data_IF_353384170937
#
_entry.id   IF_353384170937
#
_cell.length_a   1.000
_cell.length_b   1.000
_cell.length_c   1.000
_cell.angle_alpha   90.00
_cell.angle_beta   90.00
_cell.angle_gamma   90.00
#
_symmetry.space_group_name_H-M   'P 1'
#
loop_
_entity.id
_entity.type
_entity.pdbx_description
1 polymer ?
#
# COMPACT_ATOMS: atom_id res chain seq x y z
N UNK A 1 55.42 -9.26 32.14
CA UNK A 1 55.98 -8.16 33.09
C UNK A 1 54.79 -7.71 33.80
N UNK A 2 53.79 -8.01 34.80
CA UNK A 2 53.53 -7.45 35.91
C UNK A 2 53.34 -6.00 35.71
N UNK A 3 51.55 -5.74 36.24
CA UNK A 3 50.87 -5.66 37.12
C UNK A 3 49.93 -5.53 37.39
N UNK A 4 48.22 -6.00 37.78
CA UNK A 4 47.65 -6.16 38.80
C UNK A 4 47.61 -4.74 39.74
N UNK A 5 46.47 -4.34 40.10
CA UNK A 5 45.52 -3.92 41.13
C UNK A 5 44.27 -3.36 41.04
N UNK A 6 43.16 -4.15 41.32
CA UNK A 6 42.09 -4.53 42.31
C UNK A 6 42.06 -3.33 43.19
N UNK A 7 40.58 -3.21 43.55
CA UNK A 7 39.23 -3.02 44.53
C UNK A 7 38.59 -1.74 44.78
N UNK A 8 37.77 -1.47 44.96
CA UNK A 8 36.65 -2.32 45.96
C UNK A 8 35.48 -1.78 45.48
N UNK A 9 34.32 -2.51 46.52
CA UNK A 9 33.33 -2.75 46.35
C UNK A 9 32.43 -1.70 47.69
N UNK A 10 30.96 -1.50 47.35
CA UNK A 10 30.16 -0.89 48.05
C UNK A 10 29.12 -1.65 48.18
N UNK A 11 28.76 -2.46 49.29
CA UNK A 11 27.66 -3.22 49.51
C UNK A 11 26.59 -2.39 50.08
N UNK A 12 25.42 -2.10 49.69
CA UNK A 12 24.42 -1.61 50.31
C UNK A 12 23.21 -2.30 50.20
N UNK A 13 22.70 -3.83 51.37
CA UNK A 13 21.57 -4.49 51.49
C UNK A 13 20.69 -3.59 51.82
N UNK A 14 19.19 -3.80 51.52
CA UNK A 14 18.37 -3.17 52.29
C UNK A 14 17.08 -4.48 51.88
N UNK A 15 16.94 -5.53 52.28
CA UNK A 15 15.62 -5.83 53.07
C UNK A 15 14.53 -6.40 52.52
N UNK A 16 14.37 -7.52 52.11
CA UNK A 16 13.15 -8.25 51.66
C UNK A 16 12.04 -8.22 52.75
N UNK A 17 10.53 -8.12 52.12
CA UNK A 17 9.26 -8.63 52.35
C UNK A 17 8.85 -9.61 51.95
N UNK A 18 8.53 -10.91 52.02
CA UNK A 18 7.78 -11.72 51.05
C UNK A 18 6.25 -11.57 50.96
N UNK A 19 5.84 -11.39 50.39
CA UNK A 19 4.34 -11.11 50.49
C UNK A 19 3.56 -12.23 48.88
N UNK A 20 2.79 -13.76 49.16
CA UNK A 20 2.41 -14.24 48.18
C UNK A 20 2.12 -13.75 46.90
N UNK A 21 2.87 -15.20 46.09
CA UNK A 21 1.92 -15.18 44.87
C UNK A 21 0.43 -16.14 44.80
N UNK A 22 -0.09 -15.31 44.28
CA UNK A 22 -1.40 -16.06 43.60
C UNK A 22 -1.86 -15.95 42.47
N UNK A 23 -2.52 -16.76 41.49
CA UNK A 23 -2.48 -17.41 40.19
C UNK A 23 -2.85 -16.78 39.71
N UNK A 24 -2.30 -16.57 37.98
CA UNK A 24 -3.06 -15.57 37.13
C UNK A 24 -4.26 -16.67 36.72
N UNK A 25 -5.32 -16.05 36.65
CA UNK A 25 -6.54 -16.16 35.81
C UNK A 25 -7.01 -14.90 34.89
N UNK A 26 -7.69 -15.84 33.88
CA UNK A 26 -8.11 -14.92 33.00
C UNK A 26 -8.30 -13.61 33.33
N UNK A 27 -8.64 -12.46 31.99
CA UNK A 27 -9.79 -11.68 31.73
C UNK A 27 -10.27 -10.90 32.56
N UNK A 28 -9.10 -9.73 33.06
CA UNK A 28 -10.05 -8.65 33.94
C UNK A 28 -9.59 -7.08 33.25
N UNK A 29 -10.33 -6.31 32.50
CA UNK A 29 -9.94 -5.07 32.18
C UNK A 29 -9.58 -3.61 33.23
N UNK A 30 -8.36 -3.63 33.36
CA UNK A 30 -7.78 -2.52 34.58
C UNK A 30 -8.37 -1.36 34.15
N UNK A 31 -9.52 -0.48 35.05
CA UNK A 31 -9.61 0.76 35.49
C UNK A 31 -9.13 0.37 36.83
N UNK A 32 -8.45 1.73 37.47
CA UNK A 32 -8.46 1.70 38.75
C UNK A 32 -9.23 1.91 39.29
N UNK A 33 -9.71 0.80 40.33
CA UNK A 33 -10.63 0.58 41.49
C UNK A 33 -10.08 2.41 42.14
N UNK A 34 -11.25 3.34 42.72
CA UNK A 34 -11.39 4.39 43.58
C UNK A 34 -11.79 3.11 44.76
N UNK A 35 -10.70 3.00 45.84
CA UNK A 35 -11.47 2.89 47.07
C UNK A 35 -11.97 3.88 47.52
N UNK A 36 -13.31 3.57 48.25
CA UNK A 36 -14.41 4.97 48.74
C UNK A 36 -13.59 6.14 49.87
N UNK A 37 -14.14 7.06 49.32
CA UNK A 37 -13.80 8.21 50.10
C UNK A 37 -14.53 9.20 49.33
N UNK A 38 -15.67 9.88 50.22
CA UNK A 38 -16.75 11.02 50.05
C UNK A 38 -15.78 12.31 49.84
N UNK A 39 -15.16 12.71 48.78
CA UNK A 39 -14.59 13.89 48.16
C UNK A 39 -15.62 14.75 47.43
N UNK A 40 -16.40 15.62 47.70
CA UNK A 40 -16.75 16.80 47.18
C UNK A 40 -15.89 17.47 46.26
N UNK A 41 -15.42 17.40 45.08
CA UNK A 41 -14.85 18.42 44.59
C UNK A 41 -15.77 18.92 43.31
N UNK A 42 -16.23 20.31 43.68
CA UNK A 42 -17.00 21.22 42.56
C UNK A 42 -15.38 21.56 41.76
N UNK A 43 -15.50 21.04 40.62
CA UNK A 43 -14.64 21.69 39.27
C UNK A 43 -15.40 21.93 38.36
N UNK A 44 -15.93 23.82 38.41
CA UNK A 44 -15.96 24.54 37.38
C UNK A 44 -14.61 24.96 36.36
N UNK A 45 -14.44 25.01 35.78
CA UNK A 45 -13.87 25.70 34.54
C UNK A 45 -12.38 25.45 34.64
N UNK A 46 -11.67 24.63 33.43
CA UNK A 46 -10.58 25.03 32.14
C UNK A 46 -11.07 24.01 31.27
N UNK A 47 -11.36 23.86 29.89
CA UNK A 47 -10.90 23.22 28.78
C UNK A 47 -9.45 23.43 28.35
N UNK A 48 -8.57 22.31 28.96
CA UNK A 48 -7.09 22.55 28.71
C UNK A 48 -6.21 22.29 29.49
N UNK A 49 -6.27 20.82 30.17
CA UNK A 49 -5.23 19.65 30.54
C UNK A 49 -5.20 18.52 30.36
N UNK A 50 -4.21 17.83 30.63
CA UNK A 50 -4.51 16.39 30.76
C UNK A 50 -5.28 15.80 31.43
N UNK A 51 -6.25 14.87 30.47
CA UNK A 51 -7.28 14.39 31.54
C UNK A 51 -6.82 12.91 32.23
N UNK A 52 -6.06 13.30 33.45
CA UNK A 52 -6.68 12.04 34.19
C UNK A 52 -8.23 12.42 34.69
N UNK A 53 -9.18 12.05 33.84
CA UNK A 53 -10.62 11.97 34.05
C UNK A 53 -11.14 10.27 34.88
N UNK A 54 -11.01 10.52 36.34
CA UNK A 54 -11.74 9.85 37.37
C UNK A 54 -13.44 9.61 36.34
N UNK A 55 -13.33 8.61 35.31
CA UNK A 55 -14.93 8.43 35.09
C UNK A 55 -15.65 7.93 36.46
N UNK A 56 -16.88 9.03 36.50
CA UNK A 56 -17.39 8.33 37.90
C UNK A 56 -18.40 7.00 37.12
N UNK A 57 -19.03 6.76 38.63
CA UNK A 57 -19.33 5.14 38.27
C UNK A 57 -20.77 5.34 38.26
N UNK A 58 -22.01 5.64 37.19
CA UNK A 58 -22.96 5.62 37.79
C UNK A 58 -23.91 4.65 37.98
N UNK A 59 -24.55 4.53 38.61
CA UNK A 59 -25.90 3.02 38.35
C UNK A 59 -27.22 3.32 39.08
N UNK A 60 -28.24 2.60 38.28
CA UNK A 60 -29.88 2.64 38.40
C UNK A 60 -30.14 4.01 38.38
N UNK A 61 -29.89 4.78 37.39
CA UNK A 61 -30.28 5.48 36.57
C UNK A 61 -31.17 5.74 35.59
N UNK A 62 -31.86 6.19 34.03
CA UNK A 62 -32.31 5.99 33.34
C UNK A 62 -31.54 6.72 32.11
N UNK A 63 -31.94 5.76 30.96
CA UNK A 63 -31.62 6.10 29.81
C UNK A 63 -32.77 7.08 28.54
N UNK A 64 -32.70 7.72 28.11
CA UNK A 64 -33.57 8.70 27.53
C UNK A 64 -33.45 9.21 25.96
N UNK A 65 -33.85 8.85 25.18
CA UNK A 65 -33.74 9.47 23.50
C UNK A 65 -34.83 11.10 23.43
N UNK A 66 -34.02 11.47 22.98
CA UNK A 66 -34.83 13.12 22.81
C UNK A 66 -34.08 13.84 21.45
N UNK A 67 -34.78 14.05 20.31
CA UNK A 67 -34.65 13.95 19.11
C UNK A 67 -33.05 13.85 18.75
N UNK A 68 -33.02 12.85 18.80
CA UNK A 68 -32.20 11.44 17.97
C UNK A 68 -30.95 11.55 18.77
N UNK A 69 -30.80 12.17 19.84
CA UNK A 69 -29.78 12.69 20.92
C UNK A 69 -29.94 11.41 21.91
N UNK A 70 -28.73 10.96 22.85
CA UNK A 70 -29.21 10.25 23.90
C UNK A 70 -28.69 10.82 25.23
N UNK A 71 -29.16 10.52 26.64
CA UNK A 71 -29.39 10.75 27.63
C UNK A 71 -29.60 10.17 28.94
N UNK A 72 -28.47 10.11 29.78
CA UNK A 72 -28.54 9.42 31.15
C UNK A 72 -28.77 10.81 31.95
N UNK A 73 -30.13 10.02 32.97
CA UNK A 73 -30.19 10.68 33.78
C UNK A 73 -29.98 9.83 35.43
N UNK A 74 -29.27 10.19 36.67
CA UNK A 74 -29.35 9.71 37.85
C UNK A 74 -30.34 9.46 38.43
N UNK A 75 -30.27 9.03 39.59
CA UNK A 75 -31.87 8.36 40.61
C UNK A 75 -31.82 9.76 41.14
N UNK A 76 -31.63 10.68 41.14
CA UNK A 76 -32.04 11.79 41.86
C UNK A 76 -32.91 12.64 40.01
N UNK A 77 -32.68 12.19 39.05
CA UNK A 77 -33.53 12.68 37.80
C UNK A 77 -32.53 13.92 36.93
N UNK A 78 -31.13 13.97 36.91
CA UNK A 78 -30.38 15.41 37.18
C UNK A 78 -29.66 14.18 35.96
N UNK A 79 -29.42 14.82 34.89
CA UNK A 79 -29.00 14.94 33.45
C UNK A 79 -26.93 14.50 34.14
N UNK A 80 -26.48 13.60 33.20
CA UNK A 80 -25.22 13.62 33.37
C UNK A 80 -24.44 14.42 32.28
N UNK A 81 -23.23 14.59 32.78
CA UNK A 81 -22.17 15.13 31.74
C UNK A 81 -20.97 14.91 31.86
N UNK A 82 -20.00 15.34 30.97
CA UNK A 82 -18.91 14.71 30.88
C UNK A 82 -18.26 12.88 30.66
N UNK A 83 -17.57 12.71 31.59
CA UNK A 83 -16.86 11.32 31.09
C UNK A 83 -17.82 10.47 32.55
N UNK A 84 -18.36 9.16 31.99
CA UNK A 84 -19.29 8.34 33.12
C UNK A 84 -18.86 6.85 32.88
N UNK A 85 -18.67 5.96 33.87
CA UNK A 85 -18.63 4.08 33.72
C UNK A 85 -20.21 4.27 34.14
N UNK A 86 -21.14 3.48 32.77
CA UNK A 86 -22.47 3.29 33.28
C UNK A 86 -22.41 1.83 32.61
N UNK A 87 -22.98 0.90 33.53
CA UNK A 87 -23.01 -0.64 33.12
C UNK A 87 -22.10 -0.62 32.49
N UNK A 88 -20.62 -0.65 32.94
CA UNK A 88 -19.46 -1.35 32.75
C UNK A 88 -18.83 -0.68 31.33
N UNK A 89 -19.67 0.34 30.71
CA UNK A 89 -19.19 0.77 29.57
C UNK A 89 -19.50 2.66 29.36
N UNK A 90 -18.00 2.99 29.36
CA UNK A 90 -17.51 4.40 29.16
C UNK A 90 -18.54 5.50 28.13
N UNK A 91 -18.82 5.62 28.79
CA UNK A 91 -19.67 7.09 28.23
C UNK A 91 -19.05 8.92 27.97
N UNK A 92 -19.35 9.59 26.86
CA UNK A 92 -19.11 11.20 27.59
C UNK A 92 -19.90 11.83 26.92
N UNK A 93 -20.51 12.75 27.79
CA UNK A 93 -22.18 13.61 27.57
C UNK A 93 -21.31 14.65 27.60
N UNK A 94 -22.54 16.14 26.66
CA UNK A 94 -22.02 17.10 26.40
C UNK A 94 -22.47 18.07 27.94
N UNK A 95 -22.02 19.61 27.43
CA UNK A 95 -22.73 20.36 28.51
C UNK A 95 -24.20 19.95 28.52
N UNK A 96 -24.96 19.64 27.77
CA UNK A 96 -26.57 19.82 27.67
C UNK A 96 -26.62 18.40 28.00
N UNK A 97 -25.86 17.39 28.02
CA UNK A 97 -25.93 15.80 28.67
C UNK A 97 -26.78 15.23 27.59
N UNK A 98 -26.10 15.24 26.37
CA UNK A 98 -26.40 14.84 25.01
C UNK A 98 -24.93 13.40 24.82
N UNK A 99 -25.33 12.60 25.15
CA UNK A 99 -23.86 11.60 24.73
C UNK A 99 -23.37 11.98 23.25
N UNK A 100 -22.24 11.95 23.41
CA UNK A 100 -21.28 11.94 22.28
C UNK A 100 -21.08 10.70 21.47
N UNK A 101 -21.59 11.12 20.07
CA UNK A 101 -21.17 9.60 19.10
C UNK A 101 -20.64 9.82 17.51
N UNK A 102 -20.06 9.32 16.50
CA UNK A 102 -19.35 9.06 15.91
C UNK A 102 -17.54 9.82 16.64
N UNK A 103 -17.07 10.24 15.67
CA UNK A 103 -15.36 10.90 15.91
C UNK A 103 -15.32 11.85 16.66
N UNK A 104 -14.61 11.71 18.10
CA UNK A 104 -14.67 13.54 18.66
C UNK A 104 -12.83 13.31 19.11
N UNK A 105 -12.65 14.59 18.90
CA UNK A 105 -10.66 14.88 19.48
C UNK A 105 -10.89 15.62 21.04
N UNK A 106 -10.73 14.52 21.87
CA UNK A 106 -10.25 15.38 23.23
C UNK A 106 -8.88 15.77 23.39
N UNK A 107 -8.58 16.93 24.57
CA UNK A 107 -7.21 16.75 25.42
C UNK A 107 -6.22 15.39 25.08
N UNK A 108 -6.57 14.67 25.27
CA UNK A 108 -5.61 13.50 25.12
C UNK A 108 -5.92 12.59 23.73
N UNK A 109 -6.23 12.43 22.93
CA UNK A 109 -6.32 12.44 21.50
C UNK A 109 -7.90 12.03 20.80
N UNK A 110 -7.71 11.22 19.92
CA UNK A 110 -9.20 10.95 19.15
C UNK A 110 -9.79 10.12 19.99
N UNK A 111 -11.34 9.68 20.01
CA UNK A 111 -12.34 8.76 20.14
C UNK A 111 -13.38 8.11 19.79
N UNK A 112 -13.69 7.25 19.56
CA UNK A 112 -14.43 7.03 18.54
C UNK A 112 -15.79 6.45 19.59
N UNK A 113 -17.10 7.37 19.65
CA UNK A 113 -18.56 6.90 20.35
C UNK A 113 -19.31 6.14 19.37
N UNK A 114 -19.92 4.81 19.38
CA UNK A 114 -20.32 4.57 19.08
C UNK A 114 -21.87 4.96 18.76
N UNK A 115 -23.08 4.29 17.97
CA UNK A 115 -23.90 5.30 17.47
C UNK A 115 -24.87 5.46 18.81
N UNK A 116 -24.65 3.93 20.12
CA UNK A 116 -25.13 4.00 21.08
C UNK A 116 -24.77 4.69 22.85
N UNK A 117 -23.20 5.70 21.90
CA UNK A 117 -23.02 6.93 22.42
C UNK A 117 -21.00 6.01 23.66
N UNK A 118 -21.09 5.03 23.34
CA UNK A 118 -20.65 4.41 24.07
C UNK A 118 -18.71 4.56 23.71
N UNK A 119 -17.51 4.55 24.36
CA UNK A 119 -16.50 5.12 23.99
C UNK A 119 -15.57 3.63 23.28
N UNK A 120 -15.87 3.45 22.07
CA UNK A 120 -14.87 2.09 21.50
C UNK A 120 -13.28 1.75 21.73
N UNK A 121 -13.09 0.66 22.07
CA UNK A 121 -11.99 0.10 22.69
C UNK A 121 -11.19 -0.83 21.55
N UNK A 122 -10.43 -1.64 21.63
CA UNK A 122 -9.59 -2.45 20.65
C UNK A 122 -9.46 -2.00 18.82
N UNK A 123 -9.94 -3.76 18.41
CA UNK A 123 -10.23 -3.38 17.02
C UNK A 123 -11.36 -2.93 16.29
N UNK A 124 -11.45 -1.40 15.63
CA UNK A 124 -12.75 -1.25 14.82
C UNK A 124 -12.69 -1.14 13.51
N UNK A 125 -13.39 -1.68 12.75
CA UNK A 125 -13.83 -1.26 11.01
C UNK A 125 -15.46 -0.40 11.52
N UNK A 126 -14.55 1.08 10.95
CA UNK A 126 -15.21 2.68 10.65
C UNK A 126 -15.13 2.65 9.55
N UNK A 127 -16.49 3.44 8.80
CA UNK A 127 -16.60 3.37 7.10
C UNK A 127 -15.19 2.51 6.86
N UNK A 128 -15.59 1.13 6.93
CA UNK A 128 -14.46 0.50 5.84
C UNK A 128 -13.07 0.19 6.30
N UNK A 129 -12.38 1.19 6.76
CA UNK A 129 -11.42 1.11 7.46
C UNK A 129 -11.00 0.62 9.16
N UNK A 130 -9.82 0.06 9.37
CA UNK A 130 -9.59 -0.90 10.55
C UNK A 130 -8.51 0.51 11.30
N UNK A 131 -8.97 0.24 12.69
CA UNK A 131 -8.61 1.28 13.67
C UNK A 131 -7.85 0.57 15.36
N UNK A 132 -7.47 1.19 15.77
CA UNK A 132 -7.03 0.24 17.16
C UNK A 132 -7.17 1.55 18.06
N UNK A 133 -7.92 1.08 19.13
CA UNK A 133 -8.35 2.19 20.24
C UNK A 133 -7.39 1.39 21.37
N UNK A 134 -7.02 2.26 22.46
CA UNK A 134 -5.73 1.68 23.51
C UNK A 134 -7.17 1.30 24.74
N UNK A 135 -6.63 1.02 26.05
CA UNK A 135 -7.46 0.69 27.09
C UNK A 135 -8.38 1.78 27.50
N UNK A 136 -7.83 2.90 26.92
CA UNK A 136 -8.44 4.40 27.59
C UNK A 136 -9.48 4.79 26.19
N UNK A 137 -9.37 4.27 24.84
CA UNK A 137 -10.39 4.59 24.06
C UNK A 137 -9.45 5.50 23.08
N UNK A 138 -8.25 5.62 23.17
CA UNK A 138 -7.85 6.78 22.43
C UNK A 138 -7.29 6.18 20.96
N UNK A 139 -7.32 6.50 19.78
CA UNK A 139 -7.10 5.89 18.77
C UNK A 139 -5.56 6.31 18.29
N UNK A 140 -5.14 4.98 17.67
CA UNK A 140 -3.43 4.72 17.87
C UNK A 140 -3.25 5.14 16.41
N UNK A 141 -1.74 5.64 16.37
CA UNK A 141 -0.92 5.96 15.00
C UNK A 141 0.63 5.33 15.42
N UNK A 142 0.87 5.29 14.69
CA UNK A 142 2.12 4.87 14.30
C UNK A 142 2.41 2.99 14.31
N UNK A 143 3.75 2.83 14.79
CA UNK A 143 3.93 1.41 15.35
C UNK A 143 3.45 0.90 16.60
N UNK A 144 2.25 -0.07 16.67
CA UNK A 144 2.01 -0.74 17.72
C UNK A 144 2.02 -2.02 17.95
N UNK A 145 2.04 -2.27 18.76
CA UNK A 145 2.32 -4.08 19.39
C UNK A 145 0.87 -4.26 19.85
N UNK A 146 0.33 -5.58 19.22
CA UNK A 146 -1.04 -6.19 19.83
C UNK A 146 -0.88 -7.10 19.52
N UNK A 147 -1.55 -8.07 20.74
CA UNK A 147 -1.21 -9.54 21.12
C UNK A 147 0.07 -10.32 20.54
N UNK A 148 1.18 -9.26 20.65
CA UNK A 148 2.54 -9.95 19.98
C UNK A 148 2.92 -9.53 18.51
N UNK A 149 1.96 -9.33 17.99
CA UNK A 149 2.11 -9.01 16.60
C UNK A 149 2.38 -7.53 16.16
N UNK A 150 3.04 -6.78 15.36
CA UNK A 150 3.70 -5.17 15.34
C UNK A 150 2.79 -5.20 14.20
N UNK A 151 2.07 -3.44 14.26
CA UNK A 151 0.93 -3.17 13.38
C UNK A 151 1.00 -2.04 13.06
N UNK A 152 1.15 -1.12 12.10
CA UNK A 152 1.54 0.16 11.73
C UNK A 152 0.17 0.92 11.07
N UNK A 153 -0.22 2.38 12.05
CA UNK A 153 -1.48 3.08 11.48
C UNK A 153 -0.79 4.32 11.06
N UNK A 154 -1.49 4.81 10.14
CA UNK A 154 -1.32 6.13 9.41
C UNK A 154 -1.07 6.80 10.68
N UNK A 155 -1.10 8.48 9.96
CA UNK A 155 -1.37 9.60 10.87
C UNK A 155 -2.74 10.03 10.99
N UNK A 156 -3.95 9.10 10.25
CA UNK A 156 -5.16 8.95 10.41
C UNK A 156 -5.86 7.93 11.90
N UNK A 157 -5.13 7.35 11.84
CA UNK A 157 -4.81 6.00 12.62
C UNK A 157 -5.64 4.58 11.88
N UNK A 158 -5.06 5.21 10.44
CA UNK A 158 -5.81 3.74 9.63
C UNK A 158 -4.93 2.75 9.63
N UNK A 159 -5.18 1.42 10.31
CA UNK A 159 -4.18 0.20 9.80
C UNK A 159 -3.41 0.18 8.36
N UNK A 160 -2.10 0.52 8.57
CA UNK A 160 -1.87 0.04 7.31
C UNK A 160 -1.90 -1.33 6.54
N UNK A 161 -2.14 -1.96 5.29
CA UNK A 161 -2.36 -2.90 4.66
C UNK A 161 -1.57 -3.11 3.31
N UNK A 162 -0.92 -4.20 2.83
CA UNK A 162 -0.57 -4.37 1.14
C UNK A 162 0.45 -3.11 0.96
N UNK A 163 1.42 -2.84 1.92
CA UNK A 163 2.07 -1.65 1.76
C UNK A 163 3.71 -1.82 2.28
N UNK A 164 4.25 -0.99 1.94
CA UNK A 164 5.80 -0.73 2.48
C UNK A 164 5.51 0.42 3.37
N UNK A 165 6.08 0.38 4.59
CA UNK A 165 6.11 1.12 5.57
C UNK A 165 7.27 0.98 6.50
N UNK A 166 7.42 2.38 6.71
CA UNK A 166 9.21 2.91 7.43
C UNK A 166 8.96 1.99 8.69
N UNK A 167 10.23 1.64 9.63
CA UNK A 167 10.11 0.90 10.84
C UNK A 167 11.83 0.79 11.32
N UNK A 168 11.98 1.53 12.15
CA UNK A 168 13.22 2.24 12.72
C UNK A 168 14.51 2.22 11.71
N UNK A 169 14.20 2.78 10.78
CA UNK A 169 15.08 2.92 9.06
C UNK A 169 15.22 2.40 8.41
N UNK A 170 14.59 1.18 8.72
CA UNK A 170 14.30 0.03 7.41
C UNK A 170 13.02 0.13 7.04
N UNK A 171 12.27 -0.82 6.02
CA UNK A 171 11.48 -0.22 5.07
C UNK A 171 11.20 -1.76 5.17
N UNK A 172 9.68 -2.04 5.77
CA UNK A 172 9.20 -3.32 6.13
C UNK A 172 8.06 -3.26 5.03
N UNK A 173 6.98 -4.76 4.54
CA UNK A 173 5.90 -5.13 3.75
C UNK A 173 4.87 -5.49 4.82
N UNK A 174 3.92 -5.09 4.89
CA UNK A 174 2.46 -5.40 5.50
C UNK A 174 1.49 -5.88 4.82
N UNK A 175 1.03 -7.16 4.86
CA UNK A 175 -0.10 -7.40 4.09
C UNK A 175 -1.13 -7.00 4.23
N UNK A 176 -2.56 -7.61 3.99
CA UNK A 176 -3.55 -7.37 3.79
C UNK A 176 -4.58 -7.19 5.11
N UNK A 177 -3.80 -8.17 5.84
CA UNK A 177 -3.98 -8.28 7.21
C UNK A 177 -3.76 -7.16 8.60
N UNK A 178 -2.49 -6.25 7.62
CA UNK A 178 -1.56 -5.43 8.55
C UNK A 178 -0.33 -6.23 9.14
N UNK A 179 -0.17 -7.69 9.15
CA UNK A 179 1.46 -8.31 9.70
C UNK A 179 2.23 -7.76 9.02
N UNK A 180 3.84 -7.55 9.31
CA UNK A 180 4.97 -7.75 8.88
C UNK A 180 5.16 -8.85 7.75
N UNK A 181 5.14 -9.03 6.54
CA UNK A 181 5.94 -10.08 5.74
C UNK A 181 6.98 -10.07 5.87
N UNK A 182 8.53 -10.53 6.11
CA UNK A 182 9.68 -10.65 5.86
C UNK A 182 9.74 -11.04 4.39
N UNK A 183 10.65 -10.02 3.67
CA UNK A 183 11.12 -9.98 2.32
C UNK A 183 11.03 -11.03 1.30
N UNK A 184 11.69 -11.95 2.35
CA UNK A 184 12.54 -13.09 1.68
C UNK A 184 10.87 -14.37 1.47
N UNK A 185 10.01 -14.30 2.11
CA UNK A 185 8.58 -14.81 2.17
C UNK A 185 7.41 -13.87 1.15
N UNK A 186 7.93 -12.69 0.79
CA UNK A 186 6.72 -11.77 -0.32
C UNK A 186 6.54 -12.72 -1.60
N UNK A 187 5.61 -12.49 -2.08
CA UNK A 187 4.95 -13.47 -3.07
C UNK A 187 4.85 -12.09 -4.19
N UNK A 188 5.10 -12.89 -5.77
CA UNK A 188 4.85 -11.61 -6.80
C UNK A 188 3.14 -10.54 -6.52
N UNK A 189 2.59 -11.23 -6.27
CA UNK A 189 0.89 -10.48 -5.71
C UNK A 189 1.40 -9.07 -5.12
N UNK A 190 1.95 -9.34 -3.59
CA UNK A 190 2.47 -8.74 -2.78
C UNK A 190 3.02 -7.41 -3.31
N UNK A 191 4.13 -7.86 -3.92
CA UNK A 191 5.11 -6.77 -4.63
C UNK A 191 4.61 -6.09 -5.69
N UNK A 192 3.70 -6.42 -6.21
CA UNK A 192 2.52 -5.75 -7.51
C UNK A 192 1.65 -4.92 -6.73
N UNK A 193 1.09 -5.10 -5.36
CA UNK A 193 0.07 -4.73 -4.67
C UNK A 193 1.10 -3.47 -4.11
N UNK A 194 1.93 -3.63 -3.50
CA UNK A 194 2.66 -2.66 -2.57
C UNK A 194 3.47 -1.63 -3.55
N UNK A 195 3.96 -1.96 -5.21
CA UNK A 195 4.59 -1.00 -5.60
C UNK A 195 3.55 0.55 -6.27
N UNK A 196 4.17 1.50 -6.71
CA UNK A 196 3.72 2.18 -7.10
C UNK A 196 3.02 2.19 -9.07
N UNK A 197 3.54 1.04 -9.37
CA UNK A 197 2.99 0.89 -11.12
C UNK A 197 1.43 0.38 -10.19
N UNK A 198 1.60 -0.57 -9.38
CA UNK A 198 1.04 -1.69 -9.07
C UNK A 198 -0.61 -0.71 -8.58
N UNK A 199 -0.58 0.38 -7.77
CA UNK A 199 -1.62 1.56 -7.69
C UNK A 199 -1.81 2.25 -9.29
N UNK A 200 -1.47 2.03 -10.05
CA UNK A 200 -1.86 3.14 -10.99
C UNK A 200 -2.80 2.45 -11.91
N UNK A 201 -2.46 0.81 -11.91
CA UNK A 201 -3.10 0.05 -13.49
C UNK A 201 -3.82 -0.91 -12.57
N UNK A 202 -4.53 -1.98 -13.05
CA UNK A 202 -5.07 -3.09 -13.17
C UNK A 202 -4.86 -3.81 -14.13
N UNK A 203 -3.77 -4.33 -14.68
CA UNK A 203 -3.60 -4.79 -15.26
C UNK A 203 -1.76 -4.82 -15.64
N UNK A 204 -0.94 -5.85 -15.52
CA UNK A 204 0.44 -6.15 -15.30
C UNK A 204 0.83 -6.81 -16.61
N UNK A 205 2.14 -6.58 -17.31
CA UNK A 205 2.52 -7.58 -17.86
C UNK A 205 4.16 -7.49 -17.36
N UNK A 206 4.26 -8.45 -16.51
CA UNK A 206 5.60 -8.57 -15.88
C UNK A 206 6.72 -9.22 -16.24
N UNK A 207 7.58 -9.02 -17.26
CA UNK A 207 9.01 -9.52 -17.75
C UNK A 207 10.42 -9.35 -16.29
N UNK A 208 10.33 -10.96 -16.41
CA UNK A 208 11.64 -10.75 -15.01
C UNK A 208 12.33 -12.73 -16.16
N UNK A 209 13.86 -11.97 -15.88
CA UNK A 209 14.54 -13.58 -15.86
C UNK A 209 14.24 -14.35 -16.98
N UNK A 210 13.76 -13.69 -18.20
CA UNK A 210 13.43 -14.13 -19.20
C UNK A 210 12.15 -15.34 -19.28
N UNK A 211 11.16 -14.68 -18.12
CA UNK A 211 9.88 -15.01 -17.85
C UNK A 211 8.64 -13.51 -18.11
N UNK A 212 7.92 -13.67 -19.39
CA UNK A 212 6.68 -12.50 -19.29
C UNK A 212 5.20 -13.63 -18.52
N UNK A 213 4.90 -13.19 -18.08
CA UNK A 213 3.75 -12.98 -16.71
C UNK A 213 3.05 -11.97 -17.42
N UNK A 214 1.45 -12.25 -17.34
CA UNK A 214 0.33 -11.37 -17.20
C UNK A 214 -0.44 -11.25 -15.85
N UNK A 215 -0.37 -10.32 -15.07
CA UNK A 215 -1.36 -9.87 -14.09
C UNK A 215 -2.39 -9.13 -13.98
N UNK A 216 -3.58 -9.45 -12.97
CA UNK A 216 -4.32 -8.65 -13.72
C UNK A 216 -5.57 -8.57 -12.04
N UNK A 217 -6.06 -6.73 -11.60
CA UNK A 217 -6.05 -6.64 -10.92
C UNK A 217 -7.79 -6.99 -10.46
N UNK A 218 -8.08 -7.63 -9.64
CA UNK A 218 -9.59 -7.41 -9.02
C UNK A 218 -10.00 -7.87 -7.82
N UNK A 219 -11.03 -6.81 -7.17
CA UNK A 219 -10.78 -6.46 -5.89
C UNK A 219 -9.94 -5.86 -4.59
N UNK A 220 -9.07 -5.35 -5.38
CA UNK A 220 -7.57 -5.02 -5.02
C UNK A 220 -6.51 -5.59 -4.61
N UNK A 221 -6.97 -7.16 -5.39
CA UNK A 221 -5.81 -8.30 -5.40
C UNK A 221 -5.11 -8.38 -6.52
N UNK A 222 -4.24 -8.63 -6.69
CA UNK A 222 -3.61 -9.42 -7.66
C UNK A 222 -3.48 -10.31 -7.91
N UNK A 223 -3.47 -11.20 -9.31
CA UNK A 223 -3.81 -12.48 -9.65
C UNK A 223 -3.26 -12.66 -11.24
N UNK A 224 -2.13 -13.83 -10.68
CA UNK A 224 -1.65 -14.16 -12.63
C UNK A 224 -2.72 -14.86 -13.25
N UNK A 225 -2.98 -14.08 -14.54
CA UNK A 225 -3.68 -14.53 -15.49
C UNK A 225 -3.05 -15.82 -16.64
N UNK A 226 -3.79 -16.40 -17.56
CA UNK A 226 -3.49 -17.87 -18.18
C UNK A 226 -1.97 -17.45 -19.22
N UNK A 227 -1.49 -16.38 -19.46
CA UNK A 227 -0.78 -16.18 -20.19
C UNK A 227 0.82 -15.83 -19.77
N UNK A 228 1.86 -17.08 -19.85
CA UNK A 228 2.65 -17.39 -19.08
C UNK A 228 3.96 -18.20 -20.42
N UNK A 229 5.20 -17.57 -20.06
CA UNK A 229 5.92 -17.44 -21.35
C UNK A 229 7.00 -17.09 -21.65
N UNK A 230 8.06 -18.03 -21.87
CA UNK A 230 9.37 -17.30 -22.36
C UNK A 230 9.41 -16.05 -23.04
N UNK A 231 10.32 -14.82 -22.70
CA UNK A 231 10.62 -13.89 -23.55
C UNK A 231 11.87 -13.58 -23.57
N UNK A 232 12.28 -13.61 -24.90
CA UNK A 232 13.58 -12.58 -25.16
C UNK A 232 13.81 -10.83 -25.16
N UNK A 233 14.76 -10.19 -24.95
CA UNK A 233 14.81 -8.97 -24.54
C UNK A 233 16.24 -8.86 -25.36
N UNK A 234 16.65 -7.24 -25.06
CA UNK A 234 17.84 -7.23 -25.47
C UNK A 234 19.31 -7.70 -25.63
N UNK A 235 20.06 -7.79 -26.51
CA UNK A 235 21.39 -8.40 -26.93
C UNK A 235 22.22 -8.90 -25.53
N UNK A 236 22.28 -7.64 -25.31
CA UNK A 236 22.99 -6.95 -24.18
C UNK A 236 22.19 -6.92 -22.91
N UNK A 237 20.97 -7.82 -22.37
CA UNK A 237 20.72 -7.81 -21.82
C UNK A 237 19.09 -6.73 -21.00
N UNK A 238 19.48 -6.24 -19.85
CA UNK A 238 18.76 -5.19 -18.93
C UNK A 238 19.81 -4.15 -18.26
N UNK A 239 19.11 -2.73 -18.89
CA UNK A 239 19.77 -1.74 -18.54
C UNK A 239 19.06 -0.55 -17.92
N UNK A 240 19.18 -0.25 -17.00
CA UNK A 240 18.97 0.46 -16.17
C UNK A 240 18.37 2.07 -17.21
N UNK A 241 17.25 2.61 -17.34
CA UNK A 241 16.17 3.61 -17.80
C UNK A 241 17.52 4.45 -18.61
N UNK A 242 17.83 5.36 -16.99
CA UNK A 242 18.95 6.19 -16.35
C UNK A 242 20.60 6.24 -17.90
N UNK A 243 20.77 5.03 -17.79
CA UNK A 243 21.98 4.64 -18.39
C UNK A 243 21.92 4.46 -19.57
N UNK A 244 20.83 4.16 -20.31
CA UNK A 244 20.33 3.73 -21.84
C UNK A 244 20.73 4.97 -22.91
N UNK A 245 22.01 4.08 -24.10
CA UNK A 245 21.50 5.07 -25.02
C UNK A 245 21.39 4.38 -26.21
N UNK A 246 20.63 5.26 -27.31
CA UNK A 246 20.33 4.58 -28.74
C UNK A 246 21.35 3.63 -29.45
N UNK A 247 20.96 1.97 -29.51
CA UNK A 247 21.86 1.62 -30.17
C UNK A 247 22.73 0.63 -29.52
N UNK A 248 22.46 0.32 -27.82
CA UNK A 248 23.29 0.21 -26.92
C UNK A 248 22.91 -1.75 -26.71
N UNK A 249 21.61 -1.85 -27.63
CA UNK A 249 21.03 -3.17 -26.96
C UNK A 249 20.52 -3.62 -26.20
N UNK A 250 20.38 -2.95 -25.36
CA UNK A 250 19.81 -3.60 -23.87
C UNK A 250 17.91 -2.97 -24.11
N UNK A 251 17.27 -3.62 -23.06
CA UNK A 251 16.24 -3.81 -22.77
C UNK A 251 16.08 -2.64 -21.96
N UNK A 252 15.07 -1.52 -21.13
CA UNK A 252 14.69 -0.84 -20.83
C UNK A 252 14.23 -1.16 -19.23
N UNK A 253 14.86 -1.84 -18.12
CA UNK A 253 14.14 -2.02 -16.92
C UNK A 253 13.87 -0.78 -16.54
N UNK A 254 12.30 -0.65 -15.84
CA UNK A 254 11.60 -0.13 -15.75
C UNK A 254 9.44 -0.43 -15.55
N UNK A 255 8.99 0.37 -14.93
CA UNK A 255 7.76 0.24 -15.10
C UNK A 255 7.34 1.37 -16.37
N UNK A 256 6.51 0.72 -17.66
CA UNK A 256 6.39 1.43 -19.12
C UNK A 256 4.59 1.27 -18.99
N UNK A 257 3.88 2.26 -19.82
CA UNK A 257 2.99 2.26 -19.89
C UNK A 257 2.75 1.63 -21.75
N UNK A 258 1.73 0.46 -21.51
CA UNK A 258 1.54 -0.10 -23.69
C UNK A 258 0.78 1.19 -23.84
N UNK A 259 1.19 1.87 -25.23
CA UNK A 259 0.35 3.42 -25.40
C UNK A 259 -0.37 3.14 -26.79
N UNK A 260 -0.02 2.03 -27.64
CA UNK A 260 -0.82 1.67 -29.23
C UNK A 260 -0.21 0.33 -29.11
N UNK A 261 -0.87 -0.52 -29.82
CA UNK A 261 -1.32 -1.95 -30.28
C UNK A 261 -0.83 -1.71 -32.12
N UNK A 262 -0.14 -2.27 -32.23
CA UNK A 262 0.58 -2.27 -34.18
C UNK A 262 0.34 -3.60 -34.70
N UNK A 263 0.22 -3.38 -35.98
CA UNK A 263 0.54 -4.49 -36.86
C UNK A 263 -0.04 -4.50 -38.12
N UNK A 264 0.93 -5.99 -38.79
CA UNK A 264 0.48 -5.84 -40.62
C UNK A 264 -1.11 -5.77 -41.20
N UNK A 265 -1.77 -6.76 -40.51
CA UNK A 265 -3.08 -7.31 -40.67
C UNK A 265 -3.97 -5.94 -40.20
N UNK A 266 -5.08 -6.31 -40.20
CA UNK A 266 -6.48 -5.89 -39.68
C UNK A 266 -6.26 -5.67 -38.04
N UNK A 267 -6.94 -5.20 -37.10
CA UNK A 267 -7.44 -5.62 -36.06
C UNK A 267 -7.65 -6.40 -35.23
N UNK A 268 -6.95 -7.35 -34.84
CA UNK A 268 -6.91 -8.73 -34.48
C UNK A 268 -7.85 -9.09 -33.09
N UNK A 269 -8.79 -7.42 -33.09
CA UNK A 269 -9.69 -7.77 -31.29
C UNK A 269 -8.88 -7.03 -30.14
N UNK A 270 -7.90 -6.28 -30.72
CA UNK A 270 -7.27 -5.54 -29.01
C UNK A 270 -8.09 -4.49 -28.71
N UNK A 271 -8.54 -4.39 -28.14
CA UNK A 271 -9.04 -3.21 -26.94
C UNK A 271 -8.13 -1.99 -26.82
N UNK A 272 -6.53 -1.57 -27.25
CA UNK A 272 -5.72 -0.51 -27.11
C UNK A 272 -6.24 -0.01 -28.52
N UNK A 273 -5.76 1.11 -28.53
CA UNK A 273 -5.62 2.04 -30.15
C UNK A 273 -4.62 1.32 -30.83
N UNK A 274 -5.28 0.90 -31.80
CA UNK A 274 -4.52 -0.33 -33.20
C UNK A 274 -4.33 0.87 -34.23
N UNK A 275 -3.07 0.45 -34.69
CA UNK A 275 -2.83 0.98 -36.19
C UNK A 275 -2.27 -0.38 -37.40
N UNK A 276 -2.67 -0.04 -38.37
CA UNK A 276 -2.02 -0.52 -39.39
C UNK A 276 -1.15 -0.25 -39.71
N UNK A 277 0.26 -1.59 -40.15
CA UNK A 277 1.12 -0.64 -40.98
C UNK A 277 0.78 -0.94 -42.19
N UNK A 278 1.31 0.26 -42.53
CA UNK A 278 1.73 0.33 -44.66
C UNK A 278 2.70 0.66 -45.02
N UNK A 279 2.98 0.76 -45.91
CA UNK A 279 4.21 0.34 -47.00
C UNK A 279 4.86 2.26 -46.58
N UNK A 280 4.42 3.14 -46.16
CA UNK A 280 4.73 4.34 -45.90
C UNK A 280 5.03 4.67 -44.29
N UNK A 281 4.43 3.39 -43.07
CA UNK A 281 4.75 3.55 -42.00
C UNK A 281 5.79 3.56 -41.62
N UNK A 282 6.65 4.46 -40.52
CA UNK A 282 8.04 4.19 -40.30
C UNK A 282 8.17 4.99 -38.88
N UNK A 283 9.25 4.31 -38.42
CA UNK A 283 9.15 4.51 -36.36
C UNK A 283 10.51 5.79 -36.77
N UNK A 284 10.13 6.65 -36.44
CA UNK A 284 11.81 7.73 -36.80
C UNK A 284 12.57 8.28 -35.60
N UNK A 285 13.76 7.80 -36.19
CA UNK A 285 14.92 8.37 -35.49
C UNK A 285 15.49 9.62 -35.86
N UNK A 286 14.90 10.70 -36.79
CA UNK A 286 15.59 12.08 -37.10
C UNK A 286 15.44 12.77 -35.37
N UNK A 287 15.85 13.94 -34.87
CA UNK A 287 15.99 14.63 -34.21
C UNK A 287 14.56 15.17 -33.66
N UNK A 288 13.83 16.17 -34.89
CA UNK A 288 12.38 16.61 -34.79
C UNK A 288 11.35 15.46 -34.60
N UNK A 289 11.30 13.98 -34.85
CA UNK A 289 10.46 13.39 -34.63
C UNK A 289 11.14 11.93 -34.10
N UNK A 290 11.65 12.26 -33.14
CA UNK A 290 12.67 10.90 -32.77
C UNK A 290 11.30 10.26 -31.96
N UNK A 291 11.75 9.05 -31.67
CA UNK A 291 10.87 8.33 -31.35
C UNK A 291 8.98 8.02 -31.07
N UNK A 292 8.98 8.44 -32.55
CA UNK A 292 7.41 8.12 -33.04
C UNK A 292 7.16 7.82 -34.29
N UNK A 293 6.02 7.46 -34.10
CA UNK A 293 5.41 6.60 -35.48
C UNK A 293 5.38 8.33 -36.79
N UNK A 294 5.66 7.68 -37.59
CA UNK A 294 5.85 8.91 -38.95
C UNK A 294 5.04 7.91 -40.39
N UNK A 295 4.02 8.33 -40.85
CA UNK A 295 3.89 8.40 -42.59
C UNK A 295 4.36 8.78 -43.02
N UNK A 296 5.03 8.28 -44.35
CA UNK A 296 5.65 9.24 -45.38
C UNK A 296 5.85 8.33 -46.83
N UNK A 297 5.49 9.23 -47.73
CA UNK A 297 6.17 7.87 -48.86
C UNK A 297 7.46 8.43 -49.79
N UNK A 298 8.12 9.33 -48.98
CA UNK A 298 9.80 9.29 -48.74
C UNK A 298 10.49 8.12 -48.01
N UNK A 299 11.61 8.68 -47.55
CA UNK A 299 12.49 7.58 -46.63
C UNK A 299 12.41 8.13 -45.93
N UNK A 300 12.17 8.35 -44.19
CA UNK A 300 12.96 8.73 -43.32
C UNK A 300 13.28 7.54 -42.20
N UNK A 301 14.73 8.26 -41.61
CA UNK A 301 15.65 7.79 -41.03
C UNK A 301 14.82 7.00 -40.01
N UNK A 302 15.15 5.75 -39.11
CA UNK A 302 14.49 5.03 -38.64
C UNK A 302 14.01 3.97 -39.04
N UNK A 303 12.53 2.53 -37.76
CA UNK A 303 12.52 1.37 -38.52
C UNK A 303 11.56 1.62 -39.49
N UNK A 304 11.40 1.31 -40.89
CA UNK A 304 10.25 1.39 -41.92
C UNK A 304 9.48 -0.18 -41.52
N UNK A 305 8.50 -0.16 -40.63
CA UNK A 305 7.92 -0.85 -40.08
C UNK A 305 7.24 -2.00 -41.02
N UNK A 306 6.91 -1.68 -42.45
CA UNK A 306 6.84 -2.67 -43.37
C UNK A 306 7.61 -4.15 -43.19
N UNK A 307 9.23 -3.78 -43.34
CA UNK A 307 10.08 -4.89 -43.39
C UNK A 307 10.43 -5.88 -42.48
N UNK A 308 9.81 -5.46 -41.52
CA UNK A 308 10.07 -6.68 -40.20
C UNK A 308 9.03 -7.50 -39.88
N UNK A 309 9.57 -8.97 -39.88
CA UNK A 309 8.36 -9.93 -39.92
C UNK A 309 7.76 -9.89 -38.10
N UNK A 310 8.68 -9.65 -37.55
CA UNK A 310 8.48 -9.37 -36.06
C UNK A 310 7.16 -8.24 -35.42
N UNK A 311 6.58 -7.27 -36.78
CA UNK A 311 5.64 -6.42 -36.64
C UNK A 311 4.39 -6.92 -36.71
N UNK A 312 4.52 -8.43 -37.04
CA UNK A 312 2.87 -9.06 -37.64
C UNK A 312 2.12 -8.53 -36.07
N UNK A 313 2.78 -8.57 -34.87
CA UNK A 313 1.45 -8.26 -33.83
C UNK A 313 2.63 -7.59 -32.77
N UNK A 314 2.44 -6.08 -32.70
CA UNK A 314 3.19 -5.59 -31.58
C UNK A 314 2.64 -4.66 -30.62
N UNK A 315 2.92 -4.45 -29.75
CA UNK A 315 2.61 -2.86 -28.76
C UNK A 315 4.14 -1.88 -28.35
N UNK A 316 3.28 -0.89 -28.57
CA UNK A 316 4.67 -0.01 -27.93
C UNK A 316 4.67 0.17 -26.43
N UNK A 317 6.00 0.09 -25.86
CA UNK A 317 6.50 0.35 -24.62
C UNK A 317 6.83 2.10 -24.43
N UNK A 318 6.11 2.54 -23.63
CA UNK A 318 6.11 3.73 -23.78
C UNK A 318 7.42 4.15 -22.66
N UNK A 319 8.62 3.52 -23.42
CA UNK A 319 9.82 3.99 -22.61
C UNK A 319 10.45 4.90 -23.80
N UNK A 320 10.69 6.52 -22.68
CA UNK A 320 11.53 7.80 -23.86
C UNK A 320 10.58 8.22 -23.96
N UNK A 321 9.32 8.16 -23.95
CA UNK A 321 7.82 9.03 -25.09
C UNK A 321 7.64 10.17 -23.96
N UNK A 322 7.37 10.05 -23.09
CA UNK A 322 7.09 11.65 -22.44
C UNK A 322 7.71 11.44 -21.30
N UNK A 323 8.94 12.91 -21.05
CA UNK A 323 9.43 13.50 -22.43
C UNK A 323 9.98 12.48 -22.90
N UNK A 324 10.37 13.23 -24.39
CA UNK A 324 11.23 12.41 -25.29
C UNK A 324 13.15 12.99 -25.51
N UNK A 325 13.82 12.16 -25.06
CA UNK A 325 15.02 12.35 -25.15
C UNK A 325 15.87 12.07 -26.45
N UNK A 326 16.62 12.91 -26.88
CA UNK A 326 17.02 12.34 -28.38
C UNK A 326 18.35 11.53 -28.35
N UNK A 327 18.45 10.47 -28.50
CA UNK A 327 19.70 9.38 -28.81
C UNK A 327 19.45 8.51 -27.02
N UNK A 328 18.43 8.40 -25.99
CA UNK A 328 18.42 8.01 -24.90
C UNK A 328 17.89 6.49 -25.57
N UNK A 329 17.31 5.81 -26.51
CA UNK A 329 16.47 5.00 -27.52
C UNK A 329 15.11 5.09 -27.48
N UNK A 330 14.98 4.58 -28.94
CA UNK A 330 13.68 4.58 -29.79
C UNK A 330 13.45 3.67 -30.02
N UNK A 331 12.02 3.12 -30.29
CA UNK A 331 11.49 1.60 -30.96
C UNK A 331 11.78 0.71 -29.80
N UNK A 332 11.06 0.61 -28.57
CA UNK A 332 11.14 0.20 -27.86
C UNK A 332 9.57 -0.90 -28.04
N UNK A 333 9.35 -2.21 -28.44
CA UNK A 333 8.04 -2.52 -28.42
C UNK A 333 8.22 -3.89 -28.08
N UNK A 334 6.78 -4.59 -27.67
CA UNK A 334 6.46 -5.81 -27.15
C UNK A 334 6.11 -6.37 -28.67
N UNK A 335 6.87 -7.67 -29.08
CA UNK A 335 6.53 -7.67 -30.23
C UNK A 335 6.78 -9.34 -30.55
N UNK A 336 6.39 -10.23 -31.95
CA UNK A 336 6.52 -11.65 -32.03
C UNK A 336 7.93 -11.69 -32.44
N UNK A 337 8.59 -13.21 -31.63
CA UNK A 337 9.95 -13.18 -31.68
C UNK A 337 10.26 -13.70 -32.98
N UNK A 338 11.21 -13.16 -33.51
CA UNK A 338 12.78 -13.91 -34.61
C UNK A 338 12.50 -14.88 -34.82
N UNK A 339 12.31 -15.64 -36.39
CA UNK A 339 12.41 -16.63 -36.76
C UNK A 339 13.22 -17.84 -35.99
N UNK A 340 14.79 -16.90 -36.09
CA UNK A 340 15.80 -17.23 -35.78
C UNK A 340 16.51 -17.31 -34.56
N UNK A 341 16.18 -16.22 -34.14
CA UNK A 341 16.82 -15.83 -32.07
C UNK A 341 15.53 -15.59 -31.29
N UNK A 342 15.97 -15.51 -29.85
CA UNK A 342 14.91 -14.75 -29.42
C UNK A 342 15.87 -13.64 -28.81
N UNK A 343 16.80 -12.73 -29.08
CA UNK A 343 16.93 -11.71 -28.37
C UNK A 343 16.76 -10.38 -29.51
N UNK A 344 16.83 -9.23 -29.27
CA UNK A 344 16.32 -8.19 -29.64
C UNK A 344 17.48 -7.37 -29.60
N UNK A 345 17.19 -6.04 -30.61
CA UNK A 345 18.02 -4.76 -30.06
C UNK A 345 17.41 -3.72 -28.83
N UNK A 346 16.94 -4.40 -27.93
CA UNK A 346 16.17 -3.93 -27.31
C UNK A 346 14.68 -3.79 -26.75
N UNK A 347 13.78 -4.18 -27.76
CA UNK A 347 12.50 -5.22 -27.47
C UNK A 347 12.53 -5.93 -26.74
N UNK A 348 11.25 -6.71 -26.18
CA UNK A 348 10.49 -7.74 -25.71
C UNK A 348 9.78 -8.37 -26.67
N UNK A 349 10.67 -9.92 -27.03
CA UNK A 349 10.06 -10.87 -28.00
C UNK A 349 9.14 -11.48 -27.10
N UNK A 350 8.35 -12.41 -27.67
CA UNK A 350 7.51 -13.12 -27.50
C UNK A 350 6.70 -13.79 -29.03
N UNK A 351 6.96 -15.52 -28.67
CA UNK A 351 6.35 -16.24 -29.52
C UNK A 351 5.08 -16.05 -30.44
N UNK A 352 4.42 -15.61 -31.67
CA UNK A 352 3.57 -15.23 -32.32
C UNK A 352 1.77 -15.32 -31.67
N UNK A 353 1.88 -16.80 -31.04
CA UNK A 353 0.52 -17.12 -30.46
C UNK A 353 -0.06 -16.17 -29.35
N UNK A 354 1.32 -16.13 -28.40
CA UNK A 354 1.58 -15.42 -27.13
C UNK A 354 1.17 -14.12 -27.46
N UNK A 355 1.87 -13.36 -28.49
CA UNK A 355 1.67 -12.09 -28.81
C UNK A 355 0.52 -12.07 -29.58
N UNK A 356 -0.13 -12.79 -29.98
CA UNK A 356 -1.45 -12.50 -30.41
C UNK A 356 -2.52 -12.35 -29.44
N UNK A 357 -2.28 -13.66 -28.03
CA UNK A 357 -3.30 -13.39 -27.23
C UNK A 357 -3.32 -12.35 -26.19
N UNK A 358 -1.55 -11.30 -26.16
CA UNK A 358 -1.71 -10.76 -25.17
C UNK A 358 -2.24 -9.40 -26.00
N UNK A 359 -2.71 -9.25 -27.25
CA UNK A 359 -3.07 -8.19 -28.08
C UNK A 359 -4.55 -7.94 -27.74
N UNK A 360 -5.28 -9.31 -27.58
CA UNK A 360 -6.30 -9.31 -27.38
C UNK A 360 -7.02 -9.26 -25.75
N UNK A 361 -5.91 -9.49 -25.01
CA UNK A 361 -6.35 -9.68 -23.69
C UNK A 361 -5.90 -8.30 -23.52
N UNK A 362 -5.12 -7.80 -23.40
CA UNK A 362 -4.24 -6.33 -22.61
C UNK A 362 -5.15 -5.11 -23.04
N UNK A 363 -5.48 -4.99 -21.65
CA UNK A 363 -6.41 -3.26 -21.34
C UNK A 363 -5.56 -2.31 -21.74
N UNK A 364 -6.56 -1.20 -22.23
CA UNK A 364 -6.05 -0.18 -22.27
C UNK A 364 -5.67 1.01 -21.02
N UNK A 365 -4.61 1.65 -20.87
CA UNK A 365 -4.33 1.50 -19.43
C UNK A 365 -3.21 0.45 -18.59
N UNK A 366 -2.97 -0.72 -19.11
CA UNK A 366 -1.90 -1.72 -19.07
C UNK A 366 -0.20 -1.65 -18.82
N UNK A 367 0.34 -1.95 -17.64
CA UNK A 367 1.81 -1.55 -17.73
C UNK A 367 2.49 -2.69 -18.18
N UNK A 368 3.71 -2.55 -19.08
CA UNK A 368 4.96 -3.30 -18.84
C UNK A 368 5.74 -3.19 -17.82
N UNK A 369 6.25 -4.16 -16.99
CA UNK A 369 7.10 -4.00 -16.01
C UNK A 369 8.34 -5.02 -16.30
N UNK A 370 9.57 -4.37 -16.54
CA UNK A 370 10.69 -5.09 -16.46
C UNK A 370 11.90 -5.33 -15.78
N UNK A 371 12.15 -5.93 -15.02
CA UNK A 371 12.80 -5.94 -13.69
C UNK A 371 13.16 -7.48 -13.71
N UNK A 372 15.13 -7.06 -13.17
CA UNK A 372 16.37 -8.46 -12.57
C UNK A 372 15.52 -8.94 -11.99
N UNK A 373 15.02 -9.00 -11.04
CA UNK A 373 14.57 -9.63 -10.14
C UNK A 373 12.97 -8.86 -9.33
N UNK A 374 11.89 -9.59 -8.11
CA UNK A 374 11.03 -8.84 -7.69
C UNK A 374 11.22 -7.74 -6.52
N UNK A 375 12.39 -8.25 -6.11
CA UNK A 375 12.54 -6.80 -5.32
C UNK A 375 12.68 -5.54 -5.68
N UNK A 376 13.03 -5.51 -6.89
CA UNK A 376 14.10 -4.07 -8.31
C UNK A 376 11.94 -3.59 -8.49
N UNK A 377 10.38 -4.29 -8.16
CA UNK A 377 9.14 -3.62 -7.88
C UNK A 377 9.19 -2.47 -7.02
N UNK A 378 10.17 -2.80 -5.80
CA UNK A 378 10.14 -1.71 -5.10
C UNK A 378 10.06 0.17 -5.61
N UNK A 379 11.09 -0.01 -6.67
CA UNK A 379 11.17 1.28 -7.29
C UNK A 379 10.18 1.82 -8.08
N UNK A 380 9.27 1.14 -8.16
CA UNK A 380 8.10 1.43 -9.15
C UNK A 380 6.76 1.03 -8.45
#
# INVERSE_FOLDING_TARGET
>A
MKKKILRRAALLLLVITVGNLLPLTSGGAFCPQSSGGNLWLQAAGRLGGPMEVYAVTASGGKWKKKGGKIYYYDKKGKKLTGWWWIDGKCYCFDRSGAAYTGWHKFSDGWHWMGPDGWTRKGWQTIGGKKYWFDRKGIRQTGWKTIDGDAYHFDKNGVLSVSRWVSKSGSTVFVNGSGRIVPESKMTTDQYLAASKVGKKTSQIILVKDHSLTVWNKSGGTWKQGSVKSYCGYGRNGLKAASKRYAGDKTTPIGAWPLTLAFGKGSNPGTKMKYRRITKNSYWACTRSQYNSWVESKSYVPGEHLIDYYQYKYAMVIGFNMNPTVYGKGSGIFLHCKSTDHWWTAGCVSVPDGIMLNLMKTTKSGAFIVIVPDLKSLKKY
#
